data_IF_514414255724
#
_entry.id   IF_514414255724
#
_cell.length_a   1.000
_cell.length_b   1.000
_cell.length_c   1.000
_cell.angle_alpha   90.00
_cell.angle_beta   90.00
_cell.angle_gamma   90.00
#
_symmetry.space_group_name_H-M   'P 1'
#
loop_
_entity.id
_entity.type
_entity.pdbx_description
1 polymer ?
#
# COMPACT_ATOMS: atom_id res chain seq x y z
N UNK A 1 -61.24 32.21 -18.20
CA UNK A 1 -60.43 30.92 -18.57
C UNK A 1 -60.16 29.93 -17.58
N UNK A 2 -60.69 29.05 -16.98
CA UNK A 2 -61.10 28.31 -16.02
C UNK A 2 -59.77 27.18 -16.08
N UNK A 3 -58.80 27.31 -15.50
CA UNK A 3 -57.42 26.78 -15.28
C UNK A 3 -58.15 25.65 -14.08
N UNK A 4 -57.86 24.56 -14.74
CA UNK A 4 -58.23 23.04 -13.90
C UNK A 4 -56.72 22.86 -13.36
N UNK A 5 -57.20 23.38 -11.89
CA UNK A 5 -56.37 23.47 -10.36
C UNK A 5 -55.88 22.30 -10.55
N UNK A 6 -56.66 21.13 -10.29
CA UNK A 6 -56.35 19.72 -9.98
C UNK A 6 -55.72 18.99 -11.12
N UNK A 7 -55.98 19.51 -11.98
CA UNK A 7 -54.76 18.61 -13.15
C UNK A 7 -53.45 19.46 -13.31
N UNK A 8 -53.40 20.90 -12.82
CA UNK A 8 -51.85 21.46 -12.97
C UNK A 8 -51.40 20.84 -11.64
N UNK A 9 -52.15 20.82 -10.56
CA UNK A 9 -51.05 19.77 -9.00
C UNK A 9 -50.68 18.52 -9.75
N UNK A 10 -51.54 17.87 -10.17
CA UNK A 10 -50.78 16.07 -10.78
C UNK A 10 -49.90 16.65 -11.87
N UNK A 11 -49.88 17.60 -12.50
CA UNK A 11 -48.47 17.47 -13.46
C UNK A 11 -47.30 18.30 -12.54
N UNK A 12 -47.54 19.31 -11.71
CA UNK A 12 -46.75 19.56 -11.30
C UNK A 12 -46.07 18.55 -9.82
N UNK A 13 -46.74 17.89 -9.82
CA UNK A 13 -46.28 16.82 -8.53
C UNK A 13 -45.38 15.68 -9.62
N UNK A 14 -46.15 15.17 -10.80
CA UNK A 14 -45.39 14.13 -11.53
C UNK A 14 -44.02 14.90 -11.88
N UNK A 15 -44.18 16.01 -12.36
CA UNK A 15 -42.43 16.88 -12.91
C UNK A 15 -41.48 16.93 -11.73
N UNK A 16 -41.92 17.21 -10.48
CA UNK A 16 -41.33 17.29 -9.07
C UNK A 16 -40.42 15.72 -8.72
N UNK A 17 -41.60 15.27 -9.40
CA UNK A 17 -41.05 13.50 -8.65
C UNK A 17 -40.14 12.90 -10.00
N UNK A 18 -40.38 13.09 -11.64
CA UNK A 18 -39.54 13.32 -12.33
C UNK A 18 -37.87 13.22 -12.15
N UNK A 19 -38.07 15.15 -11.66
CA UNK A 19 -37.05 15.79 -11.42
C UNK A 19 -35.83 15.34 -10.02
N UNK A 20 -36.38 14.44 -8.94
CA UNK A 20 -35.84 14.37 -7.97
C UNK A 20 -35.35 12.38 -8.85
N UNK A 21 -36.25 11.96 -9.05
CA UNK A 21 -35.61 10.72 -10.53
C UNK A 21 -34.17 10.59 -10.66
N UNK A 22 -34.41 11.99 -11.57
CA UNK A 22 -33.12 11.85 -12.55
C UNK A 22 -32.00 12.92 -11.46
N UNK A 23 -31.96 13.05 -10.30
CA UNK A 23 -31.15 13.78 -9.65
C UNK A 23 -30.37 12.26 -8.67
N UNK A 24 -31.18 11.62 -8.33
CA UNK A 24 -30.82 10.69 -7.90
C UNK A 24 -30.35 9.58 -8.51
N UNK A 25 -31.02 9.61 -9.89
CA UNK A 25 -29.99 8.54 -10.90
C UNK A 25 -28.44 9.24 -11.36
N UNK A 26 -28.63 10.03 -11.99
CA UNK A 26 -27.35 11.18 -11.44
C UNK A 26 -26.33 11.12 -10.70
N UNK A 27 -26.69 11.16 -9.38
CA UNK A 27 -25.68 10.77 -8.50
C UNK A 27 -25.30 9.75 -8.40
N UNK A 28 -26.17 8.32 -8.44
CA UNK A 28 -25.86 7.06 -8.79
C UNK A 28 -24.89 6.81 -9.89
N UNK A 29 -25.07 7.06 -11.06
CA UNK A 29 -24.29 7.15 -12.53
C UNK A 29 -22.75 7.98 -11.98
N UNK A 30 -22.78 8.84 -11.37
CA UNK A 30 -21.40 9.79 -11.01
C UNK A 30 -20.74 8.99 -9.80
N UNK A 31 -21.43 8.20 -8.48
CA UNK A 31 -20.27 7.78 -8.06
C UNK A 31 -20.01 6.01 -8.19
N UNK A 32 -20.87 5.77 -9.10
CA UNK A 32 -20.51 4.75 -10.30
C UNK A 32 -19.12 4.55 -10.92
N UNK A 33 -19.46 6.25 -11.61
CA UNK A 33 -17.94 6.60 -12.56
C UNK A 33 -17.28 6.53 -11.66
N UNK A 34 -17.10 7.13 -10.57
CA UNK A 34 -16.03 7.65 -9.69
C UNK A 34 -15.39 6.70 -8.94
N UNK A 35 -16.05 4.95 -8.78
CA UNK A 35 -15.27 3.66 -8.07
C UNK A 35 -14.65 3.12 -9.46
N UNK A 36 -15.18 3.68 -10.88
CA UNK A 36 -14.66 3.14 -11.76
C UNK A 36 -13.22 3.64 -12.33
N UNK A 37 -12.39 4.51 -11.76
CA UNK A 37 -11.39 4.95 -12.33
C UNK A 37 -10.15 4.00 -11.95
N UNK A 38 -10.33 2.59 -11.89
CA UNK A 38 -9.39 1.59 -11.57
C UNK A 38 -9.69 0.47 -13.10
N UNK A 39 -10.53 1.41 -14.04
CA UNK A 39 -10.61 0.45 -15.12
C UNK A 39 -9.77 1.01 -16.13
N UNK A 40 -8.74 1.22 -15.56
CA UNK A 40 -7.21 1.14 -16.49
C UNK A 40 -7.24 0.06 -17.24
N UNK A 41 -7.32 -0.05 -18.36
CA UNK A 41 -6.90 -1.52 -18.86
C UNK A 41 -5.89 -1.92 -18.37
N UNK A 42 -5.84 -3.02 -17.49
CA UNK A 42 -4.72 -3.70 -16.75
C UNK A 42 -3.96 -4.54 -17.83
N UNK A 43 -2.60 -3.89 -18.26
CA UNK A 43 -1.33 -4.20 -18.97
C UNK A 43 -1.19 -4.43 -17.49
N UNK A 44 -0.89 -5.43 -17.16
CA UNK A 44 -0.16 -6.22 -16.08
C UNK A 44 0.91 -5.53 -15.14
N UNK A 45 0.61 -4.96 -13.91
CA UNK A 45 1.12 -4.00 -12.89
C UNK A 45 2.96 -4.21 -13.32
N UNK A 46 3.41 -3.37 -13.95
CA UNK A 46 4.73 -3.51 -14.56
C UNK A 46 5.60 -3.75 -13.46
N UNK A 47 5.34 -3.47 -11.94
CA UNK A 47 6.46 -3.30 -10.60
C UNK A 47 5.51 -4.00 -10.06
N UNK A 48 5.90 -5.14 -9.01
CA UNK A 48 5.18 -5.82 -8.24
C UNK A 48 6.15 -6.56 -7.01
N UNK A 49 5.77 -7.07 -5.96
CA UNK A 49 6.50 -7.40 -4.84
C UNK A 49 6.75 -9.12 -5.41
N UNK A 50 7.90 -9.73 -4.75
CA UNK A 50 7.74 -10.96 -5.39
C UNK A 50 7.95 -11.09 -3.94
N UNK A 51 8.09 -12.94 -3.89
CA UNK A 51 9.04 -13.54 -2.57
C UNK A 51 10.61 -13.40 -2.64
N UNK A 52 10.65 -13.13 -1.74
CA UNK A 52 12.65 -13.26 -1.26
C UNK A 52 12.83 -14.48 -1.08
N UNK A 53 14.36 -14.70 -0.63
CA UNK A 53 14.93 -15.81 -0.19
C UNK A 53 14.11 -16.06 1.00
N UNK A 54 14.59 -15.03 2.02
CA UNK A 54 14.00 -15.49 3.12
C UNK A 54 11.97 -15.28 3.34
N UNK A 55 11.49 -15.47 2.53
CA UNK A 55 10.21 -15.19 2.58
C UNK A 55 9.30 -16.47 3.54
N UNK A 56 8.30 -16.01 4.33
CA UNK A 56 7.87 -16.69 5.20
C UNK A 56 6.16 -17.00 4.77
N UNK A 57 5.97 -18.61 4.31
CA UNK A 57 4.65 -18.46 3.76
C UNK A 57 3.19 -18.07 4.49
N UNK A 58 3.26 -18.04 5.57
CA UNK A 58 2.32 -16.98 6.19
C UNK A 58 2.24 -15.88 5.79
N UNK A 59 3.50 -15.12 5.28
CA UNK A 59 3.36 -13.50 4.56
C UNK A 59 2.41 -13.39 3.54
N UNK A 60 1.33 -12.64 3.10
CA UNK A 60 0.42 -12.62 2.01
C UNK A 60 0.82 -10.98 1.06
N UNK A 61 0.31 -11.45 -0.06
CA UNK A 61 0.53 -10.13 -1.16
C UNK A 61 -0.70 -9.47 -1.44
N UNK A 62 -1.06 -8.26 -1.38
CA UNK A 62 -2.13 -7.81 -1.90
C UNK A 62 -2.42 -8.02 -3.54
N UNK A 63 -3.63 -7.15 -3.40
CA UNK A 63 -3.90 -7.49 -4.79
C UNK A 63 -3.25 -6.68 -5.82
N UNK A 64 -2.54 -7.36 -6.79
CA UNK A 64 -1.63 -7.17 -8.27
C UNK A 64 0.24 -7.04 -7.37
N UNK A 65 0.32 -7.76 -6.28
CA UNK A 65 1.34 -7.91 -5.91
C UNK A 65 1.43 -6.39 -5.20
N UNK A 66 0.74 -5.23 -5.25
CA UNK A 66 1.44 -3.98 -4.67
C UNK A 66 1.59 -3.96 -2.90
N UNK A 67 0.86 -4.32 -2.77
CA UNK A 67 1.01 -4.19 -1.01
C UNK A 67 1.58 -5.70 -0.43
N UNK A 68 2.21 -5.69 0.53
CA UNK A 68 2.75 -6.99 1.08
C UNK A 68 2.45 -7.03 2.55
N UNK A 69 2.18 -8.06 3.21
CA UNK A 69 2.38 -8.06 5.12
C UNK A 69 3.09 -9.33 4.90
N UNK A 70 4.08 -8.84 6.15
CA UNK A 70 5.16 -9.50 5.97
C UNK A 70 4.63 -10.74 7.19
N UNK A 71 4.66 -11.70 7.50
CA UNK A 71 4.93 -12.76 8.70
C UNK A 71 5.96 -12.81 9.56
N UNK A 72 5.95 -13.28 10.65
CA UNK A 72 6.78 -14.10 11.44
C UNK A 72 8.53 -13.47 11.38
N UNK A 73 8.46 -11.96 11.01
CA UNK A 73 9.72 -11.30 11.01
C UNK A 73 10.06 -11.11 12.84
N UNK A 74 10.46 -12.24 13.27
CA UNK A 74 11.02 -12.53 14.24
C UNK A 74 12.48 -11.60 14.64
N UNK A 75 12.33 -10.90 15.58
CA UNK A 75 13.94 -10.51 16.44
C UNK A 75 13.87 -10.70 17.14
N UNK A 76 15.66 -10.53 17.89
CA UNK A 76 16.17 -11.00 19.14
C UNK A 76 16.25 -9.80 19.92
N UNK A 77 15.82 -10.40 21.23
CA UNK A 77 15.90 -8.87 22.57
C UNK A 77 17.04 -8.62 22.74
N UNK A 78 17.61 -7.28 22.37
CA UNK A 78 18.91 -6.76 22.76
C UNK A 78 19.74 -7.07 21.36
N UNK A 79 19.35 -7.56 20.39
CA UNK A 79 20.42 -7.13 19.07
C UNK A 79 19.47 -7.36 18.08
N UNK A 80 20.33 -6.53 17.05
CA UNK A 80 19.29 -5.98 15.88
C UNK A 80 19.70 -7.33 14.98
N UNK A 81 18.34 -7.66 14.59
CA UNK A 81 18.30 -8.62 13.84
C UNK A 81 17.96 -8.84 12.15
N UNK A 82 18.39 -9.09 11.34
CA UNK A 82 18.73 -8.80 9.73
C UNK A 82 18.10 -9.83 9.26
N UNK A 83 16.97 -9.00 8.64
CA UNK A 83 16.15 -10.52 7.25
C UNK A 83 16.53 -10.04 6.33
N UNK A 84 17.44 -10.68 5.59
CA UNK A 84 18.24 -9.91 4.33
C UNK A 84 17.06 -9.62 3.02
N UNK A 85 16.32 -10.50 2.91
CA UNK A 85 15.58 -11.13 1.24
C UNK A 85 14.47 -11.60 2.12
N UNK A 86 13.48 -11.22 2.86
CA UNK A 86 11.72 -11.80 2.80
C UNK A 86 11.19 -11.43 1.33
N UNK A 87 11.18 -10.02 1.06
CA UNK A 87 10.53 -9.51 -0.39
C UNK A 87 11.64 -8.92 -1.38
N UNK A 88 10.80 -8.79 -2.73
CA UNK A 88 12.33 -8.27 -3.84
C UNK A 88 10.92 -7.55 -4.21
N UNK A 89 11.39 -6.20 -4.64
CA UNK A 89 10.61 -5.64 -6.34
C UNK A 89 10.92 -6.21 -7.36
N UNK A 90 10.26 -6.47 -7.87
CA UNK A 90 10.53 -6.72 -9.66
C UNK A 90 10.04 -6.21 -10.67
N UNK A 91 10.76 -5.20 -12.05
CA UNK A 91 10.20 -4.53 -13.07
C UNK A 91 10.02 -5.61 -14.26
N UNK A 92 8.63 -5.45 -14.55
CA UNK A 92 8.49 -6.90 -15.89
C UNK A 92 8.21 -5.80 -16.70
N UNK A 93 8.53 -4.65 -16.87
CA UNK A 93 8.28 -3.87 -17.91
C UNK A 93 9.29 -3.92 -19.13
N UNK A 94 9.32 -3.80 -20.35
CA UNK A 94 10.29 -3.25 -21.28
C UNK A 94 11.53 -2.27 -21.05
N UNK A 95 10.98 -0.90 -19.99
CA UNK A 95 11.26 0.09 -19.54
C UNK A 95 11.53 0.18 -18.09
N UNK A 96 12.50 1.78 -17.71
CA UNK A 96 12.48 1.79 -16.27
C UNK A 96 11.34 2.09 -15.87
N UNK A 97 11.06 1.69 -14.64
CA UNK A 97 9.58 2.22 -14.02
C UNK A 97 10.36 3.33 -12.97
N UNK A 98 9.26 4.39 -12.24
CA UNK A 98 9.73 4.85 -11.52
C UNK A 98 8.76 4.68 -10.10
N UNK A 99 9.15 4.31 -9.00
CA UNK A 99 8.36 3.48 -7.57
C UNK A 99 8.57 4.48 -6.27
N UNK A 100 7.57 4.07 -5.57
CA UNK A 100 7.85 4.74 -4.14
C UNK A 100 7.80 3.65 -3.42
N UNK A 101 8.30 3.11 -2.43
CA UNK A 101 7.97 2.06 -1.51
C UNK A 101 7.39 2.67 -0.35
N UNK A 102 6.17 2.67 0.36
CA UNK A 102 5.93 3.10 1.34
C UNK A 102 5.44 2.40 2.49
N UNK A 103 5.21 2.70 4.02
CA UNK A 103 4.81 2.28 4.56
C UNK A 103 3.09 2.54 4.07
N UNK A 104 2.48 1.49 4.28
CA UNK A 104 0.77 1.69 4.63
C UNK A 104 -0.06 1.95 5.68
N UNK A 105 1.08 0.91 7.01
CA UNK A 105 0.54 1.11 7.93
C UNK A 105 0.98 0.35 8.96
N UNK A 106 1.24 0.62 10.15
CA UNK A 106 1.62 -0.27 11.10
C UNK A 106 0.81 -0.72 12.38
N UNK A 107 1.17 -1.11 13.48
CA UNK A 107 -0.03 -1.44 14.34
C UNK A 107 0.74 -2.77 15.46
N UNK A 108 0.81 -2.87 16.86
CA UNK A 108 1.62 -3.33 18.05
C UNK A 108 2.45 -2.59 18.63
N UNK A 109 3.68 -3.22 19.44
CA UNK A 109 3.96 -3.08 20.27
C UNK A 109 3.37 -2.09 21.32
N UNK A 110 2.02 -2.54 22.12
CA UNK A 110 1.57 -1.26 23.02
C UNK A 110 1.96 -1.54 24.03
N UNK A 111 3.36 -2.25 24.51
CA UNK A 111 4.28 -2.06 25.73
C UNK A 111 5.19 -1.11 24.98
N UNK A 112 5.33 -0.49 24.33
CA UNK A 112 6.64 0.11 23.93
C UNK A 112 8.10 -0.79 24.04
N UNK A 113 7.93 -1.65 23.60
CA UNK A 113 9.39 -2.55 23.41
C UNK A 113 10.29 -2.54 22.68
N UNK A 114 9.65 -2.02 20.86
CA UNK A 114 10.43 -1.62 19.83
C UNK A 114 11.43 -0.50 20.16
N UNK A 115 12.65 -0.85 20.08
CA UNK A 115 14.14 0.40 19.67
C UNK A 115 13.20 0.75 18.08
N UNK A 116 13.74 0.10 17.21
CA UNK A 116 13.54 0.62 15.78
C UNK A 116 13.10 -0.62 14.78
N UNK A 117 12.71 -0.27 13.63
CA UNK A 117 11.98 -1.16 12.51
C UNK A 117 12.77 -0.41 11.28
N UNK A 118 13.86 -0.62 10.48
CA UNK A 118 14.22 -0.36 9.21
C UNK A 118 14.21 -1.25 8.08
N UNK A 119 13.35 -0.99 7.20
CA UNK A 119 13.09 -1.33 6.16
C UNK A 119 14.14 -0.51 4.98
N UNK A 120 15.06 -1.09 4.06
CA UNK A 120 16.26 -0.39 2.93
C UNK A 120 16.05 -1.48 1.87
N UNK A 121 15.65 -1.13 0.39
CA UNK A 121 15.49 -1.05 -0.95
C UNK A 121 17.25 -1.46 -1.30
N UNK A 122 17.40 -2.03 -1.63
CA UNK A 122 18.87 -2.46 -2.68
C UNK A 122 18.76 -2.56 -3.51
N UNK A 123 19.32 -2.26 -4.81
CA UNK A 123 19.50 -2.84 -6.03
C UNK A 123 20.01 -4.11 -6.22
N UNK A 124 19.45 -4.88 -6.03
CA UNK A 124 20.10 -6.30 -6.34
C UNK A 124 19.58 -7.49 -5.06
N UNK A 125 19.56 -8.55 -5.69
CA UNK A 125 19.16 -9.52 -5.02
C UNK A 125 20.05 -9.88 -3.95
N UNK A 126 21.11 -9.49 -3.98
CA UNK A 126 22.62 -10.24 -3.39
C UNK A 126 23.21 -9.14 -3.48
N UNK A 127 23.97 -8.59 -2.05
CA UNK A 127 24.68 -7.44 -1.99
C UNK A 127 24.19 -6.06 -2.59
N UNK A 128 24.70 -5.47 -3.63
CA UNK A 128 24.19 -4.05 -4.20
C UNK A 128 24.13 -2.38 -3.68
N UNK A 129 23.47 -1.79 -3.34
CA UNK A 129 23.70 -0.25 -3.13
C UNK A 129 21.93 -0.21 -2.74
N UNK A 130 21.94 0.32 -0.91
CA UNK A 130 21.04 1.11 -0.97
C UNK A 130 20.33 2.18 -1.82
N UNK A 131 18.75 2.39 -1.67
CA UNK A 131 18.53 2.72 -3.01
C UNK A 131 17.53 3.98 -1.95
N UNK A 132 17.51 4.94 -2.24
CA UNK A 132 16.43 5.93 -1.59
C UNK A 132 16.59 6.47 -0.03
N UNK A 133 15.74 7.01 0.16
CA UNK A 133 15.34 6.66 1.99
C UNK A 133 15.52 4.98 2.83
N UNK A 134 15.75 4.89 3.74
CA UNK A 134 15.36 3.84 4.63
C UNK A 134 14.11 4.26 5.34
N UNK A 135 13.47 3.38 5.05
CA UNK A 135 12.04 3.15 6.14
C UNK A 135 12.52 2.92 7.64
N UNK A 136 11.78 4.20 8.37
CA UNK A 136 12.71 3.76 10.16
C UNK A 136 11.65 4.23 10.37
N UNK A 137 10.88 3.35 11.09
CA UNK A 137 10.36 2.96 12.41
C UNK A 137 10.25 3.20 13.97
N UNK A 138 10.36 4.04 14.42
CA UNK A 138 9.99 4.31 16.12
C UNK A 138 9.27 4.46 16.71
N UNK A 139 8.58 3.92 17.79
CA UNK A 139 7.20 4.59 18.36
C UNK A 139 7.86 5.82 19.08
N UNK A 140 7.23 7.00 18.65
CA UNK A 140 7.13 8.34 19.37
C UNK A 140 7.71 9.28 18.60
N UNK A 141 8.05 9.22 17.62
CA UNK A 141 9.05 10.26 16.57
C UNK A 141 10.21 9.87 15.57
N UNK A 142 9.95 10.88 14.68
CA UNK A 142 10.76 10.69 13.52
C UNK A 142 10.41 9.60 12.30
N UNK A 143 9.74 8.74 12.56
CA UNK A 143 9.63 8.24 11.42
C UNK A 143 9.74 8.06 10.02
N UNK A 144 10.19 7.58 9.65
CA UNK A 144 10.44 7.71 7.69
C UNK A 144 9.49 6.91 6.87
N UNK A 145 8.32 6.89 6.56
CA UNK A 145 7.33 6.44 5.73
C UNK A 145 7.64 5.80 4.35
N UNK A 146 8.42 6.56 3.63
CA UNK A 146 9.14 6.61 2.21
C UNK A 146 9.82 6.46 1.78
N UNK A 147 10.02 5.76 0.44
CA UNK A 147 12.04 5.41 0.17
C UNK A 147 12.38 6.90 -0.57
N UNK A 148 11.31 7.48 -0.79
CA UNK A 148 11.45 8.59 -2.13
C UNK A 148 11.03 7.85 -3.62
N UNK A 149 11.25 8.68 -4.79
CA UNK A 149 11.29 8.03 -5.88
C UNK A 149 12.25 7.10 -6.40
N UNK A 150 12.40 6.42 -6.38
CA UNK A 150 13.51 5.06 -7.01
C UNK A 150 12.77 4.93 -8.81
N UNK A 151 14.04 4.55 -8.95
CA UNK A 151 14.01 4.35 -10.47
C UNK A 151 14.86 2.69 -10.71
N UNK A 152 13.78 1.37 -11.23
CA UNK A 152 13.83 0.18 -11.22
C UNK A 152 14.56 0.10 -12.92
N UNK A 153 15.50 -0.44 -13.39
CA UNK A 153 15.63 -0.87 -14.63
C UNK A 153 14.83 -2.33 -14.93
N UNK A 154 14.71 -1.88 -16.47
CA UNK A 154 13.71 -3.00 -17.00
C UNK A 154 14.20 -4.45 -16.46
N UNK A 155 13.15 -5.52 -16.21
CA UNK A 155 13.87 -6.88 -15.91
C UNK A 155 14.76 -7.29 -14.20
N UNK A 156 15.01 -6.03 -13.80
CA UNK A 156 15.79 -5.51 -12.49
C UNK A 156 14.68 -6.16 -11.40
N UNK A 157 15.43 -6.75 -10.40
CA UNK A 157 14.94 -7.48 -9.23
C UNK A 157 15.66 -6.78 -8.38
N UNK A 158 15.26 -6.03 -7.15
CA UNK A 158 15.84 -5.77 -6.19
C UNK A 158 15.23 -6.13 -4.52
N UNK A 159 16.12 -6.33 -3.42
CA UNK A 159 15.81 -6.79 -2.33
C UNK A 159 15.23 -5.75 -1.36
N UNK A 160 14.11 -5.59 -0.68
CA UNK A 160 14.07 -4.98 0.36
C UNK A 160 14.50 -6.05 2.00
N UNK A 161 15.50 -5.39 2.34
CA UNK A 161 16.05 -5.78 3.75
C UNK A 161 15.55 -4.82 5.10
N UNK A 162 15.24 -6.19 6.00
CA UNK A 162 14.41 -5.66 7.06
C UNK A 162 15.72 -5.60 7.99
N UNK A 163 15.56 -4.95 9.35
CA UNK A 163 16.51 -5.09 10.34
C UNK A 163 15.46 -4.27 11.51
N UNK A 164 15.21 -5.02 12.47
CA UNK A 164 14.52 -5.58 13.68
C UNK A 164 15.40 -5.15 14.90
N UNK A 165 15.06 -4.43 16.33
CA UNK A 165 15.33 -4.12 17.05
C UNK A 165 14.74 -4.04 18.35
N UNK A 166 14.20 -4.83 18.98
CA UNK A 166 13.64 -5.11 20.02
C UNK A 166 14.73 -4.71 21.47
N UNK A 167 13.96 -4.00 22.38
CA UNK A 167 14.93 -3.83 23.84
C UNK A 167 15.04 -4.88 24.33
N UNK A 168 16.07 -5.00 24.91
CA UNK A 168 16.41 -5.96 26.27
C UNK A 168 15.34 -6.71 27.00
N UNK A 169 14.39 -5.77 27.16
CA UNK A 169 13.25 -5.83 28.19
C UNK A 169 12.15 -6.58 27.42
N UNK A 170 12.23 -6.51 26.09
CA UNK A 170 11.06 -7.12 24.95
C UNK A 170 10.48 -8.42 25.59
N UNK A 171 9.11 -8.64 25.96
CA UNK A 171 8.76 -9.79 26.30
C UNK A 171 8.11 -10.82 24.82
N UNK A 172 6.70 -10.84 24.93
CA UNK A 172 5.48 -11.60 23.86
C UNK A 172 5.14 -10.20 23.10
N UNK A 173 5.86 -9.32 22.07
CA UNK A 173 4.92 -8.31 21.35
C UNK A 173 5.26 -8.55 20.15
N UNK A 174 4.09 -8.33 19.14
CA UNK A 174 4.39 -8.67 17.55
C UNK A 174 4.02 -7.09 17.32
N UNK A 175 4.54 -7.28 16.11
CA UNK A 175 4.30 -5.62 15.13
C UNK A 175 4.18 -6.24 13.44
N UNK A 176 2.87 -5.59 13.42
CA UNK A 176 2.33 -5.90 11.82
C UNK A 176 2.62 -4.71 10.87
N UNK A 177 3.79 -4.96 10.19
CA UNK A 177 3.39 -3.96 9.08
C UNK A 177 3.49 -4.10 7.64
N UNK A 178 2.61 -3.34 7.11
CA UNK A 178 2.22 -3.28 5.75
C UNK A 178 3.13 -2.35 4.72
N UNK A 179 3.44 -2.69 3.84
CA UNK A 179 4.18 -1.84 2.77
C UNK A 179 3.06 -1.92 1.81
N UNK A 180 3.58 -0.55 0.98
CA UNK A 180 3.00 -0.55 -0.50
C UNK A 180 3.85 0.13 -1.43
N UNK A 181 3.89 -0.29 -2.26
CA UNK A 181 4.35 -0.19 -4.13
C UNK A 181 3.74 0.86 -4.72
N UNK A 182 3.99 2.35 -5.20
CA UNK A 182 3.35 3.20 -5.47
C UNK A 182 4.13 3.42 -6.82
N UNK A 183 3.73 3.56 -8.18
CA UNK A 183 4.01 3.27 -9.44
C UNK A 183 3.37 4.74 -9.96
N UNK A 184 4.78 5.40 -10.47
CA UNK A 184 4.27 7.02 -11.36
C UNK A 184 4.87 6.73 -12.64
#
# INVERSE_FOLDING_TARGET
MNINYKKSLKLLTLFIASLLIATVSASTYYSMFMSADDIGVATGNKVFFTPGADWDPASAMGSGNQTVTLANLDGMNGTATIISDPVRIYNNDTGSQSLNLKLDSWTGDSQNQLNYINVTVYNATSGGTAQGNTIYLVLGSGDVTETGTLSIGSGETWRVEWVIYWKTTATTETVDVNLKLEIS
#
